data_IF_183682034093
#
_entry.id   IF_183682034093
#
_cell.length_a   1.000
_cell.length_b   1.000
_cell.length_c   1.000
_cell.angle_alpha   90.00
_cell.angle_beta   90.00
_cell.angle_gamma   90.00
#
_symmetry.space_group_name_H-M   'P 1'
#
loop_
_entity.id
_entity.type
_entity.pdbx_description
1 polymer ?
#
# COMPACT_ATOMS: atom_id res chain seq x y z
N UNK A 1 -11.61 -12.44 66.28
CA UNK A 1 -12.07 -10.66 66.04
C UNK A 1 -11.15 -10.11 66.37
N UNK A 2 -10.50 -9.51 66.74
CA UNK A 2 -9.26 -8.47 66.33
C UNK A 2 -8.31 -8.62 65.15
N UNK A 3 -8.03 -9.85 65.58
CA UNK A 3 -6.66 -10.31 64.52
C UNK A 3 -7.24 -10.87 63.44
N UNK A 4 -8.48 -11.03 62.86
CA UNK A 4 -8.51 -11.53 61.56
C UNK A 4 -9.20 -10.21 61.24
N UNK A 5 -9.79 -9.22 61.62
CA UNK A 5 -10.32 -7.89 60.98
C UNK A 5 -8.55 -7.12 60.60
N UNK A 6 -7.45 -7.23 61.32
CA UNK A 6 -6.25 -6.57 61.31
C UNK A 6 -5.75 -7.29 59.95
N UNK A 7 -5.63 -8.64 59.47
CA UNK A 7 -5.62 -9.88 58.75
C UNK A 7 -6.19 -8.91 57.60
N UNK A 8 -7.82 -9.27 57.61
CA UNK A 8 -8.41 -8.70 56.35
C UNK A 8 -8.17 -6.89 55.93
N UNK A 9 -7.38 -6.59 56.79
CA UNK A 9 -6.85 -4.88 56.30
C UNK A 9 -5.68 -5.47 55.61
N UNK A 10 -4.60 -5.75 55.85
CA UNK A 10 -3.63 -5.94 55.47
C UNK A 10 -3.76 -7.10 53.75
N UNK A 11 -4.51 -7.80 53.71
CA UNK A 11 -5.29 -7.86 52.04
C UNK A 11 -5.65 -7.32 51.31
N UNK A 12 -6.48 -6.44 52.10
CA UNK A 12 -7.13 -5.33 51.31
C UNK A 12 -6.61 -4.29 50.37
N UNK A 13 -5.38 -4.23 51.56
CA UNK A 13 -4.14 -3.27 50.98
C UNK A 13 -3.15 -4.25 50.39
N UNK A 14 -3.19 -4.54 50.08
CA UNK A 14 -2.29 -5.48 49.10
C UNK A 14 -2.82 -5.89 47.71
N UNK A 15 -4.23 -5.90 48.10
CA UNK A 15 -5.21 -6.45 46.68
C UNK A 15 -5.18 -4.87 46.29
N UNK A 16 -5.43 -3.81 47.13
CA UNK A 16 -5.28 -2.61 46.63
C UNK A 16 -4.08 -1.97 45.85
N UNK A 17 -2.99 -1.99 46.33
CA UNK A 17 -1.69 -1.85 45.89
C UNK A 17 -1.61 -3.11 44.70
N UNK A 18 -1.57 -3.88 44.75
CA UNK A 18 -1.86 -5.06 43.69
C UNK A 18 -2.58 -4.60 42.20
N UNK A 19 -3.68 -4.44 42.83
CA UNK A 19 -4.02 -3.57 41.89
C UNK A 19 -4.08 -2.28 41.23
N UNK A 20 -3.41 -1.28 41.72
CA UNK A 20 -2.64 -0.27 41.16
C UNK A 20 -1.36 0.24 40.80
N UNK A 21 -0.73 -0.87 41.24
CA UNK A 21 0.21 -1.20 40.22
C UNK A 21 0.41 -2.02 38.65
N UNK A 22 -0.82 -3.33 38.81
CA UNK A 22 -1.39 -3.22 37.33
C UNK A 22 -1.60 -2.48 36.56
N UNK A 23 -2.55 -1.62 37.24
CA UNK A 23 -3.23 -0.57 36.21
C UNK A 23 -1.86 0.54 36.17
N UNK A 24 -1.13 0.75 36.95
CA UNK A 24 -0.03 1.59 36.45
C UNK A 24 0.61 1.22 35.18
N UNK A 25 1.69 -0.20 35.63
CA UNK A 25 1.87 -0.71 34.43
C UNK A 25 1.07 -1.18 33.20
N UNK A 26 -0.15 -1.41 33.30
CA UNK A 26 -0.63 -0.93 32.17
C UNK A 26 -1.44 -0.12 31.36
N UNK A 27 -1.10 1.32 31.92
CA UNK A 27 -1.37 2.50 31.27
C UNK A 27 -0.23 3.10 31.33
N UNK A 28 1.19 2.34 31.62
CA UNK A 28 2.91 2.64 30.86
C UNK A 28 2.58 2.21 29.85
N UNK A 29 2.41 0.84 29.60
CA UNK A 29 2.42 0.08 28.33
C UNK A 29 1.96 0.86 26.94
N UNK A 30 0.03 0.82 27.53
CA UNK A 30 -0.69 1.79 26.60
C UNK A 30 -0.27 3.07 26.23
N UNK A 31 0.34 3.99 27.53
CA UNK A 31 1.01 4.92 26.87
C UNK A 31 2.03 5.10 26.14
N UNK A 32 2.99 4.15 26.16
CA UNK A 32 3.81 3.83 25.29
C UNK A 32 4.29 3.28 24.16
N UNK A 33 2.93 2.58 23.98
CA UNK A 33 2.20 1.65 22.60
C UNK A 33 1.48 2.56 21.84
N UNK A 34 0.68 3.78 22.37
CA UNK A 34 0.36 4.80 21.58
C UNK A 34 1.46 6.08 21.36
N UNK A 35 2.42 6.32 22.04
CA UNK A 35 4.04 7.26 21.55
C UNK A 35 4.39 6.57 20.94
N UNK A 36 4.80 5.21 20.48
CA UNK A 36 5.34 5.23 19.35
C UNK A 36 4.06 4.72 18.24
N UNK A 37 2.97 4.59 18.49
CA UNK A 37 2.28 4.73 17.05
C UNK A 37 1.90 6.44 16.72
N UNK A 38 1.76 6.90 17.92
CA UNK A 38 2.55 8.77 17.18
C UNK A 38 3.35 8.92 16.54
N UNK A 39 4.69 8.14 16.96
CA UNK A 39 5.83 8.55 16.82
C UNK A 39 6.08 7.62 14.82
N UNK A 40 5.24 6.84 15.26
CA UNK A 40 5.22 6.13 13.47
C UNK A 40 4.55 6.98 12.71
N UNK A 41 2.99 7.27 12.81
CA UNK A 41 2.30 8.19 12.25
C UNK A 41 3.38 9.65 11.95
N UNK A 42 3.87 10.15 12.44
CA UNK A 42 4.80 10.93 12.51
C UNK A 42 5.60 11.15 11.02
N UNK A 43 6.20 10.02 11.57
CA UNK A 43 7.74 9.88 10.63
C UNK A 43 6.71 9.10 9.64
N UNK A 44 5.31 8.56 9.10
CA UNK A 44 5.21 8.30 8.17
C UNK A 44 4.47 10.18 7.22
N UNK A 45 3.50 10.46 8.33
CA UNK A 45 3.16 11.93 7.85
C UNK A 45 4.55 12.69 7.54
N UNK A 46 5.79 12.60 7.73
CA UNK A 46 7.21 13.49 7.78
C UNK A 46 7.48 12.67 6.27
N UNK A 47 6.83 11.47 5.80
CA UNK A 47 7.40 11.34 4.57
C UNK A 47 6.86 11.25 3.13
N UNK A 48 7.83 12.40 2.86
CA UNK A 48 7.33 13.35 1.52
C UNK A 48 6.73 12.47 0.68
N UNK A 49 7.61 11.76 0.62
CA UNK A 49 7.54 10.55 -1.43
C UNK A 49 6.03 9.73 -0.74
N UNK A 50 5.85 9.20 0.85
CA UNK A 50 4.66 8.35 0.98
C UNK A 50 3.46 9.53 0.82
N UNK A 51 3.49 10.88 1.78
CA UNK A 51 2.37 11.32 1.17
C UNK A 51 2.26 12.07 -0.15
N UNK A 52 2.86 12.14 -1.15
CA UNK A 52 3.21 12.61 -2.26
C UNK A 52 2.38 11.49 -3.03
N UNK A 53 3.10 10.24 -2.99
CA UNK A 53 2.50 8.99 -3.38
C UNK A 53 0.52 9.42 -2.98
N UNK A 54 0.35 9.41 -2.15
CA UNK A 54 -1.30 9.19 -1.53
C UNK A 54 -1.93 10.42 -2.60
N UNK A 55 -1.45 11.69 -2.45
CA UNK A 55 -2.01 12.69 -3.07
C UNK A 55 -2.04 12.99 -4.83
N UNK A 56 -0.87 11.80 -5.26
CA UNK A 56 -0.83 11.38 -6.57
C UNK A 56 -2.46 10.40 -6.84
N UNK A 57 -2.36 9.52 -5.90
CA UNK A 57 -3.60 8.64 -5.90
C UNK A 57 -4.73 8.68 -5.47
N UNK A 58 -4.64 10.00 -4.42
CA UNK A 58 -6.30 10.93 -4.32
C UNK A 58 -6.76 11.80 -5.70
N UNK A 59 -6.14 11.79 -6.50
CA UNK A 59 -6.29 12.88 -8.26
C UNK A 59 -7.75 12.09 -8.58
N UNK A 60 -8.60 12.98 -8.84
CA UNK A 60 -9.36 12.15 -9.93
C UNK A 60 -9.31 11.54 -11.18
N UNK A 61 -7.71 12.26 -12.40
CA UNK A 61 -7.52 11.80 -13.07
C UNK A 61 -6.59 10.40 -12.84
N UNK A 62 -5.57 10.31 -11.56
CA UNK A 62 -4.90 8.94 -11.02
C UNK A 62 -6.48 7.86 -10.99
N UNK A 63 -7.51 7.88 -10.11
CA UNK A 63 -7.61 7.12 -9.99
C UNK A 63 -8.95 6.39 -11.36
N UNK A 64 -9.01 7.21 -12.27
CA UNK A 64 -9.69 7.22 -13.20
C UNK A 64 -8.69 6.47 -14.80
N UNK A 65 -7.35 7.01 -14.45
CA UNK A 65 -6.88 5.92 -14.85
C UNK A 65 -6.28 4.96 -14.58
N UNK A 66 -6.32 4.72 -13.53
CA UNK A 66 -6.53 3.01 -12.68
C UNK A 66 -7.49 2.50 -12.97
N UNK A 67 -8.55 2.79 -12.83
CA UNK A 67 -9.39 2.02 -13.24
C UNK A 67 -10.15 1.72 -14.78
N UNK A 68 -9.25 2.65 -15.44
CA UNK A 68 -9.54 2.51 -17.19
C UNK A 68 -8.98 1.48 -17.80
N UNK A 69 -7.94 1.43 -16.79
CA UNK A 69 -6.74 0.03 -17.08
C UNK A 69 -6.93 -1.14 -16.54
N UNK A 70 -7.91 -1.09 -15.33
CA UNK A 70 -8.55 -2.47 -14.92
C UNK A 70 -9.35 -3.03 -15.76
N UNK A 71 -10.00 -1.95 -16.40
CA UNK A 71 -10.79 -2.42 -17.07
C UNK A 71 -10.48 -2.76 -18.23
N UNK A 72 -9.74 -2.84 -19.09
CA UNK A 72 -8.78 -2.94 -20.42
C UNK A 72 -8.38 -4.21 -19.93
N UNK A 73 -7.49 -4.58 -19.02
CA UNK A 73 -6.46 -5.68 -18.83
C UNK A 73 -8.07 -6.61 -18.31
N UNK A 74 -9.14 -6.59 -18.18
CA UNK A 74 -10.36 -7.24 -17.41
C UNK A 74 -10.64 -7.21 -18.64
N UNK A 75 -11.21 -6.76 -19.68
CA UNK A 75 -12.01 -7.10 -21.02
C UNK A 75 -10.90 -7.69 -21.55
N UNK A 76 -9.60 -7.21 -21.99
CA UNK A 76 -8.33 -8.25 -22.65
C UNK A 76 -8.71 -9.68 -21.94
N UNK A 77 -8.31 -10.08 -20.93
CA UNK A 77 -8.43 -11.13 -19.96
C UNK A 77 -9.55 -12.21 -20.58
N UNK A 78 -10.81 -11.68 -20.82
CA UNK A 78 -12.40 -11.95 -21.25
C UNK A 78 -11.76 -12.31 -22.36
N UNK A 79 -11.57 -11.63 -23.72
CA UNK A 79 -11.49 -11.87 -24.75
C UNK A 79 -10.74 -13.05 -24.78
N UNK A 80 -9.25 -13.01 -24.20
CA UNK A 80 -8.59 -14.14 -24.88
C UNK A 80 -9.30 -15.39 -24.07
N UNK A 81 -9.98 -15.61 -23.40
CA UNK A 81 -10.41 -16.63 -22.70
C UNK A 81 -11.74 -17.34 -23.64
N UNK A 82 -12.08 -16.15 -24.35
CA UNK A 82 -12.79 -16.48 -25.64
C UNK A 82 -12.51 -16.93 -26.72
N UNK A 83 -11.42 -16.50 -26.63
CA UNK A 83 -10.63 -16.72 -28.42
C UNK A 83 -9.95 -17.98 -28.44
N UNK A 84 -10.34 -19.19 -29.58
CA UNK A 84 -8.85 -19.65 -29.39
C UNK A 84 -7.59 -19.74 -29.39
N UNK A 85 -6.67 -20.80 -29.07
CA UNK A 85 -5.51 -20.30 -28.99
C UNK A 85 -4.98 -20.18 -29.88
N UNK A 86 -4.46 -18.94 -30.53
CA UNK A 86 -3.34 -18.59 -31.58
C UNK A 86 -2.67 -19.85 -32.58
N UNK A 87 -3.02 -19.72 -34.21
CA UNK A 87 -2.29 -20.99 -34.16
C UNK A 87 -1.30 -20.51 -34.64
N UNK A 88 0.20 -21.40 -34.41
CA UNK A 88 1.27 -21.30 -34.07
C UNK A 88 1.93 -21.19 -35.61
N UNK A 89 2.77 -20.87 -35.51
CA UNK A 89 3.71 -21.04 -36.54
C UNK A 89 4.65 -19.44 -37.38
N UNK A 90 5.50 -19.89 -38.16
CA UNK A 90 6.52 -18.46 -38.23
C UNK A 90 5.62 -17.34 -39.25
N UNK A 91 4.92 -18.09 -39.92
CA UNK A 91 3.82 -17.24 -41.02
C UNK A 91 2.53 -16.44 -40.13
N UNK A 92 2.15 -16.81 -39.23
CA UNK A 92 1.06 -16.09 -38.24
C UNK A 92 1.82 -15.09 -37.41
N UNK A 93 3.12 -15.71 -36.89
CA UNK A 93 4.20 -14.67 -36.53
C UNK A 93 4.30 -13.07 -37.37
N UNK A 94 4.60 -13.58 -38.37
CA UNK A 94 4.90 -12.51 -39.33
C UNK A 94 3.72 -11.84 -40.07
N UNK A 95 2.34 -12.41 -39.85
CA UNK A 95 1.41 -11.99 -40.23
C UNK A 95 0.69 -10.77 -39.39
N UNK A 96 1.14 -11.42 -37.69
CA UNK A 96 0.92 -10.56 -36.35
C UNK A 96 1.31 -9.65 -36.45
N UNK A 97 3.25 -9.44 -36.71
CA UNK A 97 3.90 -8.39 -36.70
C UNK A 97 3.37 -7.14 -37.50
N UNK A 98 3.24 -8.00 -39.05
CA UNK A 98 2.38 -6.89 -39.84
C UNK A 98 0.90 -6.39 -39.65
N UNK A 99 0.18 -6.65 -38.58
CA UNK A 99 -0.77 -6.22 -38.19
C UNK A 99 -0.95 -4.64 -38.08
N UNK A 100 -1.86 -3.77 -38.50
CA UNK A 100 -1.66 -2.31 -38.02
C UNK A 100 -1.63 -1.88 -36.14
N UNK A 101 -2.57 -3.07 -35.92
CA UNK A 101 -2.94 -3.11 -34.46
C UNK A 101 -1.55 -2.84 -33.55
N UNK A 102 -1.01 -4.13 -34.27
CA UNK A 102 0.00 -4.73 -33.68
C UNK A 102 0.92 -3.54 -33.50
N UNK A 103 1.74 -2.56 -35.06
CA UNK A 103 2.68 -1.84 -34.64
C UNK A 103 2.05 -0.43 -33.92
N UNK A 104 0.88 -0.15 -34.08
CA UNK A 104 0.14 0.83 -33.13
C UNK A 104 0.51 0.47 -32.12
N UNK A 105 0.61 -0.52 -31.14
CA UNK A 105 0.63 -0.84 -29.52
C UNK A 105 1.71 -1.21 -29.61
N UNK A 106 2.63 -1.47 -30.41
CA UNK A 106 4.44 -1.38 -30.53
C UNK A 106 4.79 -0.10 -29.84
N UNK A 107 4.06 0.80 -31.09
CA UNK A 107 4.75 2.13 -30.93
C UNK A 107 3.83 2.88 -29.71
N UNK A 108 3.08 2.51 -29.46
CA UNK A 108 2.58 2.93 -28.12
C UNK A 108 2.89 3.04 -26.95
N UNK A 109 3.56 1.32 -26.75
CA UNK A 109 4.55 1.42 -25.37
C UNK A 109 6.10 1.90 -25.67
N UNK A 110 6.00 1.75 -26.63
CA UNK A 110 7.56 2.74 -27.13
C UNK A 110 7.66 3.75 -26.45
N UNK A 111 6.42 4.91 -26.52
CA UNK A 111 6.28 6.31 -26.29
C UNK A 111 5.97 6.17 -25.17
N UNK A 112 5.01 5.34 -24.11
CA UNK A 112 5.06 5.36 -22.99
C UNK A 112 6.47 5.40 -22.07
N UNK A 113 6.94 4.54 -22.37
CA UNK A 113 8.45 3.98 -22.28
C UNK A 113 9.56 5.45 -22.50
N UNK A 114 9.41 6.03 -23.09
CA UNK A 114 10.34 6.92 -23.64
C UNK A 114 9.69 8.10 -22.87
N UNK A 115 8.59 8.69 -22.31
CA UNK A 115 8.09 9.77 -21.42
C UNK A 115 8.48 9.18 -19.76
N UNK A 116 8.08 7.62 -19.55
CA UNK A 116 8.34 7.51 -18.28
C UNK A 116 9.80 7.70 -17.93
N UNK A 117 11.00 6.95 -18.96
CA UNK A 117 12.37 7.01 -18.86
C UNK A 117 12.63 8.68 -18.69
N UNK A 118 12.41 9.44 -19.32
CA UNK A 118 12.48 10.83 -19.35
C UNK A 118 11.98 11.08 -17.80
N UNK A 119 10.90 11.01 -17.51
CA UNK A 119 10.47 11.52 -16.16
C UNK A 119 11.15 11.18 -14.94
N UNK A 120 11.86 10.06 -15.17
CA UNK A 120 12.97 9.41 -13.79
C UNK A 120 14.09 10.14 -13.83
N UNK A 121 14.56 10.06 -14.98
CA UNK A 121 16.06 11.10 -15.50
C UNK A 121 15.80 12.60 -14.81
N UNK A 122 14.84 12.71 -14.68
CA UNK A 122 14.38 14.22 -14.64
C UNK A 122 14.45 14.19 -13.20
N UNK A 123 13.49 13.05 -12.34
CA UNK A 123 13.57 12.68 -10.94
C UNK A 123 14.94 12.78 -10.30
N UNK A 124 15.86 11.52 -10.76
CA UNK A 124 17.25 12.01 -10.46
C UNK A 124 17.99 13.07 -10.37
N UNK A 125 17.87 14.16 -10.98
CA UNK A 125 18.59 15.21 -11.29
C UNK A 125 18.10 16.00 -10.27
N UNK A 126 16.76 15.85 -10.29
CA UNK A 126 16.75 16.84 -9.27
C UNK A 126 16.46 16.42 -7.33
N UNK A 127 16.68 15.00 -7.44
CA UNK A 127 17.21 14.69 -5.99
C UNK A 127 18.19 14.05 -5.64
N UNK A 128 19.15 14.57 -6.21
CA UNK A 128 20.68 14.66 -6.01
C UNK A 128 20.84 16.10 -5.78
#
# INVERSE_FOLDING_TARGET
>A
MARDIEQLSELATLVASARDAMSDEIVTRLSSAFSEGITLLDRLTRNRGLMRLLQVLDRPESQYLLMSMADAISAMSRDLAKTPPAKGGLVNLLMLANHPGTQEGLRSLSLLGQHWSASLRELHRRGG
#
